data_IF_830912255107
#
_entry.id   IF_830912255107
#
_cell.length_a   1.000
_cell.length_b   1.000
_cell.length_c   1.000
_cell.angle_alpha   90.00
_cell.angle_beta   90.00
_cell.angle_gamma   90.00
#
_symmetry.space_group_name_H-M   'P 1'
#
loop_
_entity.id
_entity.type
_entity.pdbx_description
1 polymer ?
#
# COMPACT_ATOMS: atom_id res chain seq x y z
N UNK A 1 -8.05 -6.35 -14.57
CA UNK A 1 -8.38 -5.27 -14.92
C UNK A 1 -9.33 -4.81 -14.85
N UNK A 2 -9.54 -3.73 -14.24
CA UNK A 2 -10.90 -2.87 -13.77
C UNK A 2 -11.90 -2.79 -14.67
N UNK A 3 -12.71 -2.28 -14.20
CA UNK A 3 -14.19 -2.27 -15.32
C UNK A 3 -14.34 -0.43 -15.15
N UNK A 4 -14.69 -0.05 -16.56
CA UNK A 4 -14.70 1.22 -16.95
C UNK A 4 -15.85 1.58 -17.40
N UNK A 5 -15.80 2.64 -18.11
CA UNK A 5 -17.11 2.71 -19.24
C UNK A 5 -17.58 1.92 -20.15
N UNK A 6 -16.66 1.08 -20.18
CA UNK A 6 -17.02 0.25 -21.83
C UNK A 6 -17.29 -1.20 -21.19
N UNK A 7 -17.91 -1.04 -19.87
CA UNK A 7 -19.08 -2.35 -19.87
C UNK A 7 -18.02 -3.60 -19.81
N UNK A 8 -16.86 -4.09 -19.66
CA UNK A 8 -16.40 -5.09 -20.17
C UNK A 8 -14.55 -4.94 -18.34
N UNK A 9 -14.78 -5.70 -17.22
CA UNK A 9 -13.83 -5.67 -16.61
C UNK A 9 -14.34 -5.70 -14.80
N UNK A 10 -13.41 -5.79 -13.90
CA UNK A 10 -13.63 -6.22 -12.19
C UNK A 10 -14.15 -5.35 -11.94
N UNK A 11 -15.44 -5.19 -11.05
CA UNK A 11 -15.52 -4.09 -9.74
C UNK A 11 -14.64 -4.49 -8.93
N UNK A 12 -13.73 -3.95 -8.31
CA UNK A 12 -12.71 -4.03 -7.01
C UNK A 12 -13.47 -4.49 -5.73
N UNK A 13 -14.78 -3.57 -5.47
CA UNK A 13 -15.87 -3.72 -4.40
C UNK A 13 -15.98 -5.82 -4.46
N UNK A 14 -16.40 -5.90 -5.39
CA UNK A 14 -17.05 -7.22 -5.67
C UNK A 14 -15.70 -8.26 -5.54
N UNK A 15 -15.05 -8.01 -5.94
CA UNK A 15 -13.83 -9.19 -6.13
C UNK A 15 -13.19 -8.95 -4.88
N UNK A 16 -13.01 -7.76 -3.54
CA UNK A 16 -12.42 -7.68 -2.40
C UNK A 16 -14.04 -8.87 -1.55
N UNK A 17 -15.10 -8.18 -1.41
CA UNK A 17 -16.25 -9.05 -1.34
C UNK A 17 -16.14 -10.40 -1.49
N UNK A 18 -16.11 -10.87 -2.30
CA UNK A 18 -16.07 -12.40 -3.25
C UNK A 18 -14.38 -13.37 -2.80
N UNK A 19 -13.36 -12.44 -2.15
CA UNK A 19 -12.15 -13.16 -1.81
C UNK A 19 -12.04 -13.36 -0.48
N UNK A 20 -12.74 -15.24 -0.25
CA UNK A 20 -12.60 -15.47 0.70
C UNK A 20 -11.14 -16.49 1.07
N UNK A 21 -10.41 -16.59 2.15
CA UNK A 21 -9.52 -17.23 1.76
C UNK A 21 -9.86 -18.97 2.06
N UNK A 22 -9.42 -19.90 1.17
CA UNK A 22 -9.08 -21.32 1.17
C UNK A 22 -9.37 -21.71 2.56
N UNK A 23 -10.10 -22.82 3.00
CA UNK A 23 -9.92 -22.98 4.64
C UNK A 23 -10.38 -22.26 5.59
N UNK A 24 -10.70 -21.03 5.40
CA UNK A 24 -11.66 -20.44 6.13
C UNK A 24 -10.51 -19.97 7.78
N UNK A 25 -9.24 -20.18 7.63
CA UNK A 25 -8.43 -19.81 8.78
C UNK A 25 -8.26 -18.45 9.17
N UNK A 26 -8.91 -17.38 7.87
CA UNK A 26 -8.25 -16.13 7.61
C UNK A 26 -9.46 -15.06 8.41
N UNK A 27 -11.04 -16.09 7.93
CA UNK A 27 -12.30 -15.30 8.53
C UNK A 27 -12.36 -14.52 6.82
N UNK A 28 -13.28 -13.53 6.95
CA UNK A 28 -13.80 -12.73 5.62
C UNK A 28 -13.39 -11.41 5.72
N UNK A 29 -12.35 -11.19 6.05
CA UNK A 29 -11.46 -10.03 6.74
C UNK A 29 -11.33 -8.58 5.50
N UNK A 30 -11.79 -9.23 4.47
CA UNK A 30 -11.82 -8.43 2.85
C UNK A 30 -13.61 -7.34 2.97
N UNK A 31 -14.61 -7.93 3.68
CA UNK A 31 -15.80 -7.43 3.91
C UNK A 31 -15.59 -6.01 4.21
N UNK A 32 -16.18 -5.23 3.28
CA UNK A 32 -16.45 -3.73 3.97
C UNK A 32 -14.98 -3.00 3.64
N UNK A 33 -13.96 -3.28 3.33
CA UNK A 33 -12.68 -3.12 3.22
C UNK A 33 -12.58 -1.21 1.99
N UNK A 34 -12.96 -2.26 0.47
CA UNK A 34 -13.66 -1.10 -0.37
C UNK A 34 -13.79 0.09 -0.24
N UNK A 35 -14.74 0.55 0.98
CA UNK A 35 -15.72 1.89 1.48
C UNK A 35 -15.26 2.28 2.46
N UNK A 36 -14.34 1.25 3.15
CA UNK A 36 -13.05 1.92 4.05
C UNK A 36 -11.91 2.74 3.67
N UNK A 37 -11.35 2.25 2.45
CA UNK A 37 -10.22 2.88 1.57
C UNK A 37 -10.96 3.84 1.12
N UNK A 38 -11.92 3.88 0.28
CA UNK A 38 -12.34 4.86 -0.41
C UNK A 38 -12.68 6.08 -0.04
N UNK A 39 -13.61 6.01 1.44
CA UNK A 39 -14.11 7.26 2.55
C UNK A 39 -12.92 7.31 3.26
N UNK A 40 -11.91 7.05 3.30
CA UNK A 40 -10.16 7.47 4.18
C UNK A 40 -9.53 8.48 3.11
N UNK A 41 -8.89 9.52 2.85
CA UNK A 41 -7.77 10.02 1.95
C UNK A 41 -6.71 9.85 3.18
N UNK A 42 -6.68 9.77 4.43
CA UNK A 42 -5.46 9.52 4.83
C UNK A 42 -4.98 7.50 5.04
N UNK A 43 -5.85 6.80 4.65
CA UNK A 43 -5.96 5.35 4.32
C UNK A 43 -5.30 5.90 2.83
N UNK A 44 -5.60 5.87 1.81
CA UNK A 44 -5.15 6.04 0.89
C UNK A 44 -3.80 6.85 0.44
N UNK A 45 -3.58 7.91 1.00
CA UNK A 45 -2.32 8.40 1.59
C UNK A 45 -1.08 8.00 2.11
N UNK A 46 -1.73 6.92 3.27
CA UNK A 46 -1.03 5.64 4.26
C UNK A 46 -0.73 4.77 2.79
N UNK A 47 -1.32 3.81 2.32
CA UNK A 47 -1.02 2.99 1.99
C UNK A 47 -0.22 3.40 -0.34
N UNK A 48 -0.23 4.87 -0.40
CA UNK A 48 0.44 5.42 -1.70
C UNK A 48 1.48 5.78 -1.03
N UNK A 49 2.17 6.05 0.39
CA UNK A 49 3.44 6.03 0.73
C UNK A 49 3.79 4.99 1.03
N UNK A 50 3.30 4.24 1.68
CA UNK A 50 3.75 2.75 1.97
C UNK A 50 4.50 2.19 1.14
N UNK A 51 3.74 1.84 -0.45
CA UNK A 51 4.15 1.51 -1.04
C UNK A 51 5.03 2.68 -2.38
N UNK A 52 5.05 4.02 -2.47
CA UNK A 52 6.37 4.58 -2.43
C UNK A 52 7.67 4.24 -1.85
N UNK A 53 7.45 4.06 -0.45
CA UNK A 53 9.05 4.01 0.10
C UNK A 53 9.87 2.99 0.15
N UNK A 54 8.56 1.99 -0.07
CA UNK A 54 9.22 0.64 -0.86
C UNK A 54 9.88 0.52 -1.94
N UNK A 55 9.31 0.97 -3.11
CA UNK A 55 10.08 1.34 -4.25
C UNK A 55 11.08 2.31 -4.29
N UNK A 56 10.98 3.41 -3.97
CA UNK A 56 12.30 4.29 -3.08
C UNK A 56 13.47 3.20 -2.83
N UNK A 57 13.31 2.71 -1.50
CA UNK A 57 14.44 1.65 -1.05
C UNK A 57 14.88 0.91 -2.44
N UNK A 58 13.76 -0.09 -3.06
CA UNK A 58 14.47 -0.51 -4.14
C UNK A 58 15.21 -0.12 -5.14
N UNK A 59 14.58 1.16 -5.69
CA UNK A 59 15.21 1.69 -6.28
C UNK A 59 16.85 2.22 -6.29
N UNK A 60 17.35 2.62 -4.41
CA UNK A 60 18.42 2.34 -4.51
C UNK A 60 18.90 1.33 -4.06
N UNK A 61 18.33 0.07 -3.33
CA UNK A 61 18.94 -1.12 -4.11
C UNK A 61 18.99 -1.59 -5.55
N UNK A 62 18.57 -1.27 -6.41
CA UNK A 62 19.18 -1.02 -7.96
C UNK A 62 19.61 -0.43 -8.72
N UNK A 63 19.98 0.90 -8.05
CA UNK A 63 20.83 1.30 -8.49
C UNK A 63 22.37 1.36 -8.28
N UNK A 64 22.92 0.87 -7.34
CA UNK A 64 24.09 0.63 -6.88
C UNK A 64 24.29 -0.64 -7.52
N UNK A 65 23.63 -1.94 -7.83
CA UNK A 65 23.61 -3.34 -7.93
C UNK A 65 23.98 -3.25 -9.74
N UNK A 66 23.28 -2.34 -10.24
CA UNK A 66 22.85 -2.30 -11.78
C UNK A 66 23.01 -0.94 -12.01
N UNK A 67 23.72 -0.54 -12.58
CA UNK A 67 24.15 1.02 -12.55
C UNK A 67 23.63 1.39 -14.23
N UNK A 68 22.62 2.15 -14.04
CA UNK A 68 21.77 2.55 -15.48
C UNK A 68 22.38 3.77 -16.01
N UNK A 69 23.39 4.07 -15.32
CA UNK A 69 24.26 5.81 -16.11
C UNK A 69 25.47 5.26 -16.44
N UNK A 70 25.68 5.90 -17.39
CA UNK A 70 27.15 5.61 -18.28
C UNK A 70 28.16 6.07 -17.50
N UNK A 71 28.97 5.55 -17.07
CA UNK A 71 30.47 5.86 -16.01
C UNK A 71 30.45 5.76 -14.43
N UNK A 72 29.05 5.60 -13.95
CA UNK A 72 28.60 6.22 -12.47
C UNK A 72 29.23 5.22 -11.99
N UNK A 73 29.27 4.14 -12.36
CA UNK A 73 29.78 3.10 -11.50
C UNK A 73 31.63 3.36 -11.08
N UNK A 74 31.83 4.45 -11.50
CA UNK A 74 33.36 5.07 -11.55
C UNK A 74 33.49 6.12 -10.55
N UNK A 75 32.52 6.57 -10.27
CA UNK A 75 32.37 7.74 -9.44
C UNK A 75 31.67 7.18 -8.42
N UNK A 76 32.33 6.87 -7.54
CA UNK A 76 32.20 6.11 -6.04
C UNK A 76 31.37 7.54 -4.96
N UNK A 77 31.86 8.72 -5.06
CA UNK A 77 31.27 9.73 -4.65
C UNK A 77 29.56 9.98 -4.96
N UNK A 78 29.37 10.25 -6.32
CA UNK A 78 28.17 10.15 -6.54
C UNK A 78 27.45 8.80 -6.50
N UNK A 79 27.51 8.06 -6.61
CA UNK A 79 27.27 6.53 -6.42
C UNK A 79 26.73 6.33 -4.69
N UNK A 80 27.44 6.92 -4.48
CA UNK A 80 27.23 6.84 -2.48
C UNK A 80 26.33 7.73 -2.03
N UNK A 81 26.26 9.21 -2.54
CA UNK A 81 25.14 10.30 -2.34
C UNK A 81 23.86 9.50 -3.10
N UNK A 82 23.98 9.24 -3.95
CA UNK A 82 22.92 8.69 -4.71
C UNK A 82 21.84 7.24 -3.69
N UNK A 83 22.78 6.62 -3.24
CA UNK A 83 22.03 5.69 -2.32
C UNK A 83 21.37 5.81 -1.08
N UNK A 84 22.52 6.75 -0.38
CA UNK A 84 22.01 7.75 1.26
C UNK A 84 20.94 8.37 0.69
N UNK A 85 20.54 9.48 -0.17
CA UNK A 85 19.58 10.07 -0.60
C UNK A 85 18.24 9.35 -0.94
N UNK A 86 18.67 8.51 -1.50
CA UNK A 86 16.94 7.63 -1.87
C UNK A 86 16.70 7.02 -0.36
N UNK A 87 17.74 6.04 0.55
CA UNK A 87 17.67 5.67 2.00
C UNK A 87 16.69 6.43 2.79
N UNK A 88 17.39 7.76 2.65
CA UNK A 88 16.73 8.62 3.82
C UNK A 88 15.31 8.76 3.72
N UNK A 89 15.43 8.94 1.58
CA UNK A 89 13.93 9.37 1.56
C UNK A 89 12.70 8.84 1.63
N UNK A 90 12.93 7.19 1.64
CA UNK A 90 12.79 6.10 1.57
C UNK A 90 12.18 6.02 3.40
N UNK A 91 13.05 6.20 4.18
CA UNK A 91 12.43 6.04 5.78
C UNK A 91 11.63 7.52 6.06
N UNK A 92 11.81 8.60 5.33
CA UNK A 92 11.16 9.34 5.70
C UNK A 92 9.10 9.19 5.21
N UNK A 93 9.10 8.83 3.93
CA UNK A 93 8.37 8.21 3.41
C UNK A 93 7.30 7.44 3.90
N UNK A 94 7.89 6.17 4.56
CA UNK A 94 7.78 5.08 5.40
C UNK A 94 7.28 5.31 6.36
N UNK A 95 8.05 6.19 7.03
CA UNK A 95 7.57 6.76 8.74
C UNK A 95 5.89 7.52 8.59
N UNK A 96 5.97 8.38 7.67
CA UNK A 96 4.75 9.19 7.10
C UNK A 96 3.82 7.96 6.82
N UNK A 97 3.59 7.05 5.96
CA UNK A 97 2.35 6.03 6.03
C UNK A 97 2.26 5.49 7.17
N UNK A 98 3.02 4.98 8.05
CA UNK A 98 2.54 4.64 9.24
C UNK A 98 1.81 5.57 10.42
N UNK A 99 2.25 7.33 10.00
CA UNK A 99 1.69 8.34 10.67
C UNK A 99 0.00 8.92 9.94
N UNK A 100 0.13 8.33 8.66
CA UNK A 100 -0.96 8.21 7.84
C UNK A 100 -2.21 7.25 8.52
N UNK A 101 -1.43 5.98 8.56
CA UNK A 101 -2.24 4.83 9.03
C UNK A 101 -2.65 4.80 10.62
N UNK A 102 -2.13 5.53 11.51
CA UNK A 102 -2.25 5.80 12.85
C UNK A 102 -3.28 6.72 12.96
N UNK A 103 -3.59 7.76 12.18
CA UNK A 103 -4.61 8.60 12.21
C UNK A 103 -6.27 8.33 11.55
N UNK A 104 -5.71 7.19 11.01
CA UNK A 104 -6.83 6.45 10.02
C UNK A 104 -7.51 5.84 11.34
N UNK A 105 -7.21 4.81 12.40
CA UNK A 105 -7.30 4.39 13.48
C UNK A 105 -8.26 4.84 14.88
N UNK A 106 -8.06 6.28 14.58
CA UNK A 106 -8.08 6.97 15.44
C UNK A 106 -9.37 8.10 14.97
N UNK A 107 -9.39 8.49 13.55
CA UNK A 107 -10.41 9.50 12.95
C UNK A 107 -11.49 8.65 12.04
N UNK A 108 -10.88 7.87 11.24
CA UNK A 108 -11.24 7.74 10.05
C UNK A 108 -12.15 6.07 10.00
N UNK A 109 -11.89 5.37 11.43
CA UNK A 109 -12.25 4.14 11.64
C UNK A 109 -13.18 3.82 12.16
N UNK A 110 -13.89 3.35 11.32
CA UNK A 110 -15.49 2.76 12.55
C UNK A 110 -15.52 1.31 12.49
N UNK A 111 -15.75 0.57 14.17
CA UNK A 111 -15.61 -0.47 14.17
C UNK A 111 -16.98 -1.00 14.01
N UNK A 112 -18.04 -0.19 14.26
CA UNK A 112 -19.52 -1.31 14.05
C UNK A 112 -19.85 -1.52 12.46
N UNK A 113 -19.05 -0.94 11.36
CA UNK A 113 -19.55 -1.16 10.12
C UNK A 113 -18.02 -2.40 9.84
N UNK A 114 -17.07 -2.49 10.94
CA UNK A 114 -16.54 -3.67 10.87
C UNK A 114 -17.32 -5.07 11.50
N UNK A 115 -17.75 -4.44 12.77
CA UNK A 115 -18.37 -5.75 13.55
C UNK A 115 -19.74 -6.36 12.89
N UNK A 116 -20.08 -5.03 12.52
CA UNK A 116 -21.99 -5.85 11.29
C UNK A 116 -21.21 -7.02 10.06
N UNK A 117 -20.02 -6.77 9.90
CA UNK A 117 -19.96 -7.76 8.51
C UNK A 117 -19.09 -8.88 9.53
N UNK A 118 -18.65 -8.94 10.68
CA UNK A 118 -17.81 -10.41 11.42
C UNK A 118 -19.44 -10.51 11.79
N UNK A 119 -20.35 -10.20 12.28
CA UNK A 119 -21.73 -10.98 12.54
C UNK A 119 -22.41 -11.81 11.47
N UNK A 120 -22.43 -11.29 10.37
CA UNK A 120 -22.96 -11.68 9.06
C UNK A 120 -21.82 -13.39 8.72
N UNK A 121 -21.14 -13.16 9.12
CA UNK A 121 -20.09 -14.58 9.17
C UNK A 121 -19.69 -15.37 9.71
N UNK A 122 -19.96 -14.98 11.23
CA UNK A 122 -20.33 -15.99 12.66
C UNK A 122 -21.25 -17.34 11.81
N UNK A 123 -20.87 -18.19 11.77
CA UNK A 123 -22.10 -19.86 11.92
C UNK A 123 -22.96 -19.67 13.06
#
# INVERSE_FOLDING_TARGET
MYRTNFGIGHSIKDLLEAHIPPGWRLWSGHKGLYDTINNSLHFQLGLALASLGGITSLVAQHMYSLPAYAFIAQDFTTQAMLYTHHQYIAGFIITGAFVRGAIVFIRDYNPKQRIMYWQEVRP
#
